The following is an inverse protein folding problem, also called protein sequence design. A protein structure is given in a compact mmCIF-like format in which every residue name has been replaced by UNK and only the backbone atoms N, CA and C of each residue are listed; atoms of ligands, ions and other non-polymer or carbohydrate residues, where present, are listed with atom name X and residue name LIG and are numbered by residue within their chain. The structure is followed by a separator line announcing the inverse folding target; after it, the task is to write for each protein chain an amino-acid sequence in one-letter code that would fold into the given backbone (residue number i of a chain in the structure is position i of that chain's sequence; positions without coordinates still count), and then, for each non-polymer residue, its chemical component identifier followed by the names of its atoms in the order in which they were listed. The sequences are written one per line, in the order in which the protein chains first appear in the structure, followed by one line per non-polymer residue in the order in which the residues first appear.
data_IF_902834038590
#
_entry.id   IF_902834038590
#
_cell.length_a   1.000
_cell.length_b   1.000
_cell.length_c   1.000
_cell.angle_alpha   90.00
_cell.angle_beta   90.00
_cell.angle_gamma   90.00
#
_symmetry.space_group_name_H-M   'P 1'
#
loop_
_entity.id
_entity.type
_entity.pdbx_description
1 polymer ?
#
# COMPACT_ATOMS: atom_id res chain seq x y z
N UNK A 1 -38.40 -19.45 13.82
CA UNK A 1 -37.19 -19.52 13.22
C UNK A 1 -35.94 -18.57 13.11
N UNK A 2 -35.33 -17.80 14.33
CA UNK A 2 -34.55 -16.82 14.33
C UNK A 2 -33.16 -17.35 13.38
N UNK A 3 -33.29 -16.51 12.46
CA UNK A 3 -32.13 -16.60 11.77
C UNK A 3 -31.22 -16.03 11.91
N UNK A 4 -30.28 -16.69 12.37
CA UNK A 4 -29.00 -16.50 12.94
C UNK A 4 -28.28 -15.95 11.42
N UNK A 5 -28.17 -14.88 11.58
CA UNK A 5 -27.00 -14.45 10.55
C UNK A 5 -25.54 -14.29 11.09
N UNK A 6 -25.05 -14.99 11.01
CA UNK A 6 -23.77 -15.00 11.30
C UNK A 6 -23.06 -14.12 10.20
N UNK A 7 -22.48 -13.32 11.35
CA UNK A 7 -21.73 -11.97 10.96
C UNK A 7 -20.51 -11.92 10.75
N UNK A 8 -20.31 -12.70 9.37
CA UNK A 8 -18.77 -13.11 9.31
C UNK A 8 -18.11 -11.72 9.43
N UNK A 9 -16.85 -11.79 10.68
CA UNK A 9 -16.09 -10.79 10.97
C UNK A 9 -14.72 -11.24 10.96
N UNK A 10 -13.48 -10.53 10.64
CA UNK A 10 -12.15 -10.63 10.69
C UNK A 10 -11.63 -9.81 11.84
N UNK A 11 -10.44 -10.11 12.30
CA UNK A 11 -10.03 -9.25 12.98
C UNK A 11 -9.16 -8.43 12.26
N UNK A 12 -9.06 -7.22 12.62
CA UNK A 12 -7.92 -6.14 12.41
C UNK A 12 -7.47 -5.41 13.66
N UNK A 13 -6.56 -4.38 12.95
CA UNK A 13 -5.88 -3.38 14.00
C UNK A 13 -6.97 -1.89 12.95
N UNK A 14 -7.24 -1.29 14.22
CA UNK A 14 -8.81 -0.62 13.42
C UNK A 14 -8.04 0.75 14.02
N UNK A 15 -7.99 1.95 13.39
CA UNK A 15 -7.73 3.25 13.53
C UNK A 15 -9.30 3.84 14.11
N UNK A 16 -9.18 4.26 15.57
CA UNK A 16 -10.25 4.89 16.08
C UNK A 16 -9.54 6.48 16.88
N UNK A 17 -10.01 7.46 15.82
CA UNK A 17 -8.94 8.87 16.28
C UNK A 17 -7.86 8.66 16.16
N UNK A 18 -7.05 9.23 17.22
CA UNK A 18 -5.84 9.04 17.04
C UNK A 18 -4.72 7.40 17.70
N UNK A 19 -5.81 6.89 17.60
CA UNK A 19 -5.20 5.23 18.58
C UNK A 19 -5.63 4.16 17.43
N UNK A 20 -4.68 3.35 17.15
CA UNK A 20 -4.88 1.83 16.98
C UNK A 20 -5.22 0.77 17.80
N UNK A 21 -6.38 0.27 17.83
CA UNK A 21 -7.10 -0.80 18.40
C UNK A 21 -7.21 -2.24 18.25
N UNK A 22 -6.94 -3.20 18.31
CA UNK A 22 -7.20 -4.42 17.72
C UNK A 22 -8.85 -4.70 18.12
N UNK A 23 -9.68 -4.93 17.00
CA UNK A 23 -10.65 -5.18 16.83
C UNK A 23 -11.26 -5.79 16.31
N UNK A 24 -12.75 -6.37 15.95
CA UNK A 24 -13.23 -6.92 14.50
C UNK A 24 -13.85 -6.30 14.17
N UNK A 25 -14.06 -6.39 12.21
CA UNK A 25 -14.96 -5.56 11.47
C UNK A 25 -15.73 -6.40 10.28
N UNK A 26 -16.40 -5.78 10.06
CA UNK A 26 -17.45 -7.13 9.24
C UNK A 26 -15.96 -7.41 7.96
N UNK A 27 -16.58 -8.80 7.38
CA UNK A 27 -15.67 -9.52 6.52
C UNK A 27 -15.86 -8.44 5.22
N UNK A 28 -14.81 -7.87 4.59
CA UNK A 28 -14.90 -7.44 2.74
C UNK A 28 -15.63 -8.36 1.81
N UNK A 29 -16.65 -7.62 1.47
CA UNK A 29 -16.74 -8.85 0.20
C UNK A 29 -17.03 -8.17 -1.32
N UNK A 30 -16.17 -9.02 -2.34
CA UNK A 30 -15.98 -8.42 -3.14
C UNK A 30 -16.99 -8.18 -4.68
N UNK A 31 -16.73 -6.57 -5.06
CA UNK A 31 -17.99 -6.37 -5.61
C UNK A 31 -17.37 -7.20 -7.35
N UNK A 32 -18.23 -6.56 -8.61
CA UNK A 32 -17.43 -6.50 -9.62
C UNK A 32 -16.61 -6.04 -10.06
N UNK A 33 -15.76 -7.69 -10.46
CA UNK A 33 -13.84 -6.95 -10.95
C UNK A 33 -13.27 -6.85 -9.89
N UNK A 34 -13.59 -7.78 -8.86
CA UNK A 34 -13.01 -7.30 -7.42
C UNK A 34 -12.60 -9.04 -7.03
N UNK A 35 -11.44 -8.86 -6.26
CA UNK A 35 -11.23 -10.16 -4.94
C UNK A 35 -11.08 -10.21 -4.25
N UNK A 36 -11.42 -10.91 -3.08
CA UNK A 36 -11.42 -11.22 -1.90
C UNK A 36 -10.11 -11.74 -1.98
N UNK A 37 -9.05 -11.34 -0.80
CA UNK A 37 -8.06 -11.94 -1.01
C UNK A 37 -7.34 -11.94 0.93
N UNK A 38 -7.02 -12.88 1.49
CA UNK A 38 -5.75 -12.72 3.09
C UNK A 38 -4.68 -11.65 3.09
N UNK A 39 -4.49 -11.36 3.31
CA UNK A 39 -3.46 -10.66 4.32
C UNK A 39 -2.68 -11.78 4.35
N UNK A 40 -1.15 -11.95 4.14
CA UNK A 40 -0.26 -12.49 4.26
C UNK A 40 0.97 -11.92 5.42
N UNK A 41 1.28 -10.49 5.14
CA UNK A 41 2.14 -9.67 5.45
C UNK A 41 2.06 -8.37 5.11
N UNK A 42 1.91 -7.14 5.59
CA UNK A 42 1.64 -5.71 5.21
C UNK A 42 2.49 -5.10 6.03
N UNK A 43 3.77 -4.11 5.03
CA UNK A 43 3.99 -2.78 5.76
C UNK A 43 3.63 -1.87 6.60
N UNK A 44 4.39 -1.44 7.42
CA UNK A 44 3.68 0.35 7.99
C UNK A 44 4.71 1.22 7.72
N UNK A 45 3.83 2.07 6.84
CA UNK A 45 4.43 3.22 6.25
C UNK A 45 4.27 4.55 6.81
N UNK A 46 5.03 5.31 6.07
CA UNK A 46 5.36 6.66 7.35
C UNK A 46 3.72 7.27 7.01
N UNK A 47 3.40 7.51 6.11
CA UNK A 47 1.35 7.92 5.83
C UNK A 47 0.56 7.37 6.95
N UNK A 48 1.37 6.02 7.11
CA UNK A 48 0.13 5.54 8.34
C UNK A 48 0.31 6.36 9.70
N UNK A 49 1.36 6.69 9.81
CA UNK A 49 1.68 6.93 11.27
C UNK A 49 1.55 8.53 10.81
N UNK A 50 1.58 9.16 10.37
CA UNK A 50 1.09 10.61 9.71
C UNK A 50 -0.19 10.61 9.88
N UNK A 51 -0.93 10.01 9.21
CA UNK A 51 -2.31 9.85 8.96
C UNK A 51 -3.49 9.85 10.60
N UNK A 52 -2.50 8.66 11.54
CA UNK A 52 -2.83 8.89 12.70
C UNK A 52 -2.47 10.20 13.78
N UNK A 53 -1.90 10.81 12.73
CA UNK A 53 -1.48 12.26 13.75
C UNK A 53 -2.36 13.34 13.28
N UNK A 54 -2.60 13.48 12.05
CA UNK A 54 -3.11 13.83 10.67
C UNK A 54 -4.76 14.28 10.31
N UNK A 55 -5.47 13.11 10.71
CA UNK A 55 -6.47 12.42 9.67
C UNK A 55 -7.96 13.35 9.99
N UNK A 56 -7.65 13.79 10.92
CA UNK A 56 -8.75 15.26 10.93
C UNK A 56 -8.51 16.66 9.96
N UNK A 57 -6.92 16.83 9.97
CA UNK A 57 -7.27 17.73 8.99
C UNK A 57 -6.68 17.69 7.68
N UNK A 58 -6.24 16.38 7.46
CA UNK A 58 -6.37 15.68 5.62
C UNK A 58 -8.04 15.67 6.02
N UNK A 59 -8.56 15.37 6.42
CA UNK A 59 -9.77 15.12 6.63
C UNK A 59 -10.87 16.44 6.03
N UNK A 60 -10.72 17.61 6.67
CA UNK A 60 -10.87 18.92 6.33
C UNK A 60 -10.69 19.34 5.25
N UNK A 61 -8.84 19.35 5.14
CA UNK A 61 -8.45 19.63 3.67
C UNK A 61 -9.02 19.20 2.12
N UNK A 62 -9.42 17.77 2.74
CA UNK A 62 -10.19 17.00 1.20
C UNK A 62 -11.50 17.44 1.10
N UNK A 63 -11.77 18.23 1.80
CA UNK A 63 -13.78 18.73 2.06
C UNK A 63 -13.79 19.84 0.32
N UNK A 64 -12.26 20.41 0.42
CA UNK A 64 -12.31 21.79 -0.44
C UNK A 64 -11.67 20.82 -1.82
N UNK A 65 -11.00 19.75 -2.23
CA UNK A 65 -10.76 19.80 -3.09
C UNK A 65 -12.22 17.69 -3.32
N UNK A 66 -12.55 18.12 -4.90
CA UNK A 66 -13.18 16.69 -4.73
C UNK A 66 -12.01 14.97 -4.75
N UNK A 67 -11.40 15.02 -4.18
CA UNK A 67 -10.32 14.22 -3.95
C UNK A 67 -11.34 12.87 -3.68
N UNK A 68 -10.68 11.50 -4.49
CA UNK A 68 -11.11 10.02 -4.02
C UNK A 68 -11.07 9.59 -3.13
N UNK A 69 -9.74 10.00 -2.51
CA UNK A 69 -9.28 9.73 -1.05
C UNK A 69 -9.97 10.13 -0.18
N UNK A 70 -11.25 10.61 -0.53
CA UNK A 70 -12.04 11.09 1.21
C UNK A 70 -12.02 10.28 2.28
N UNK A 71 -11.87 10.19 3.20
CA UNK A 71 -11.72 9.12 4.38
C UNK A 71 -12.40 10.09 5.48
N UNK A 72 -13.73 9.69 6.15
CA UNK A 72 -13.92 9.85 7.61
C UNK A 72 -13.49 9.49 8.82
N UNK A 73 -12.39 10.53 9.37
CA UNK A 73 -11.54 9.64 10.49
C UNK A 73 -12.53 9.46 11.66
N UNK A 74 -13.98 10.03 11.93
CA UNK A 74 -14.57 9.85 12.85
C UNK A 74 -15.24 7.84 12.82
N UNK A 75 -15.28 7.30 11.53
CA UNK A 75 -15.44 6.07 11.70
C UNK A 75 -14.46 5.41 11.65
N UNK A 76 -14.31 3.88 11.57
CA UNK A 76 -12.99 2.88 11.64
C UNK A 76 -12.55 3.05 10.42
N UNK A 77 -11.25 2.93 10.42
CA UNK A 77 -10.51 2.53 9.23
C UNK A 77 -9.48 1.56 9.77
N UNK A 78 -9.57 0.48 8.90
CA UNK A 78 -8.48 -0.24 8.71
C UNK A 78 -6.98 -0.50 7.79
N UNK A 79 -6.17 0.32 8.47
CA UNK A 79 -5.20 0.83 7.14
C UNK A 79 -4.22 -0.42 6.40
N UNK A 80 -3.12 0.30 6.00
CA UNK A 80 -2.16 -1.03 5.45
C UNK A 80 -2.56 -0.81 3.96
N UNK A 81 -1.07 -0.60 3.19
CA UNK A 81 -1.36 -0.65 1.79
C UNK A 81 -0.43 -0.96 1.36
N UNK A 82 1.11 -1.32 1.60
CA UNK A 82 2.19 -1.75 1.52
C UNK A 82 2.38 -3.52 1.85
N UNK A 83 0.86 -3.93 1.04
CA UNK A 83 0.95 -5.89 1.45
C UNK A 83 1.72 -6.78 0.85
N UNK A 84 1.17 -8.33 0.60
CA UNK A 84 1.08 -9.10 -0.41
C UNK A 84 0.45 -9.89 0.44
N UNK A 85 -0.93 -10.39 -0.02
CA UNK A 85 -2.09 -11.44 -0.48
C UNK A 85 -2.30 -12.56 -0.52
N UNK A 86 -2.57 -13.40 -0.79
CA UNK A 86 -3.51 -14.69 -1.11
C UNK A 86 -4.56 -14.54 -1.53
N UNK A 87 -4.99 -14.93 -2.75
CA UNK A 87 -6.31 -14.89 -3.43
C UNK A 87 -7.18 -15.85 -2.94
N UNK A 88 -8.38 -15.10 -2.41
CA UNK A 88 -9.43 -16.46 -1.43
C UNK A 88 -10.85 -16.91 -2.67
N UNK A 89 -11.20 -15.70 -3.14
CA UNK A 89 -12.34 -15.82 -3.47
C UNK A 89 -12.11 -14.74 -4.86
N UNK A 90 -13.57 -14.62 -5.70
CA UNK A 90 -13.64 -14.11 -6.99
C UNK A 90 -15.18 -13.04 -6.52
N UNK A 91 -15.19 -11.75 -6.64
CA UNK A 91 -16.41 -11.52 -7.50
C UNK A 91 -16.76 -11.49 -8.95
N UNK A 92 -18.32 -11.02 -8.67
CA UNK A 92 -18.71 -11.18 -10.37
C UNK A 92 -18.21 -10.77 -11.46
N UNK A 93 -17.96 -10.78 -12.62
CA UNK A 93 -17.24 -10.28 -13.46
C UNK A 93 -15.92 -10.32 -13.87
N UNK A 94 -15.10 -10.42 -13.03
CA UNK A 94 -13.63 -11.24 -12.85
C UNK A 94 -13.08 -11.85 -13.57
N UNK A 95 -12.27 -11.99 -14.64
CA UNK A 95 -11.47 -12.74 -15.43
C UNK A 95 -11.17 -14.33 -14.95
N UNK A 96 -10.35 -14.08 -13.66
CA UNK A 96 -9.64 -15.42 -12.92
C UNK A 96 -8.71 -15.59 -13.33
N UNK A 97 -7.61 -14.65 -14.04
CA UNK A 97 -6.81 -14.79 -14.37
C UNK A 97 -5.43 -15.37 -13.65
N UNK A 98 -5.42 -15.15 -12.31
CA UNK A 98 -4.81 -15.93 -11.51
C UNK A 98 -5.65 -16.79 -10.79
N UNK A 99 -5.22 -17.96 -10.27
CA UNK A 99 -5.98 -18.97 -9.14
C UNK A 99 -5.90 -18.95 -7.65
N UNK A 100 -7.03 -19.13 -7.59
CA UNK A 100 -6.92 -19.34 -5.92
C UNK A 100 -5.96 -19.90 -4.88
N UNK A 101 -5.29 -19.32 -4.00
CA UNK A 101 -3.78 -19.71 -3.58
C UNK A 101 -2.83 -18.90 -4.16
N UNK A 102 -3.09 -17.95 -4.90
CA UNK A 102 -1.68 -17.24 -5.59
C UNK A 102 -1.52 -16.35 -4.85
N UNK A 103 -0.30 -15.73 -4.75
CA UNK A 103 0.15 -14.89 -3.93
C UNK A 103 0.02 -13.73 -4.66
N UNK A 104 -0.26 -12.19 -4.40
CA UNK A 104 -0.09 -11.48 -5.10
C UNK A 104 0.30 -9.90 -4.49
N UNK A 105 0.83 -8.86 -5.23
CA UNK A 105 0.42 -7.64 -4.79
C UNK A 105 -0.45 -6.70 -5.32
N UNK A 106 -0.40 -5.85 -4.95
CA UNK A 106 -1.61 -4.45 -5.73
C UNK A 106 -1.01 -3.12 -5.72
N UNK A 107 -1.97 -2.31 -6.67
CA UNK A 107 -1.80 -1.20 -6.96
C UNK A 107 -2.96 -0.66 -5.50
N UNK A 108 -2.83 -0.60 -3.96
CA UNK A 108 -4.03 -0.15 -3.28
C UNK A 108 -4.99 0.66 -3.75
N UNK A 109 -5.55 0.78 -4.43
CA UNK A 109 -6.93 1.30 -4.93
C UNK A 109 -8.10 -0.05 -4.99
N UNK A 110 -9.34 0.53 -4.87
CA UNK A 110 -10.43 -0.14 -5.27
C UNK A 110 -11.49 1.02 -6.01
N UNK A 111 -12.07 0.23 -6.78
CA UNK A 111 -13.43 0.80 -7.54
C UNK A 111 -14.93 0.60 -6.73
N UNK A 112 -15.46 1.66 -5.57
CA UNK A 112 -16.65 1.91 -5.82
C UNK A 112 -17.77 1.25 -6.51
N UNK A 113 -18.78 0.94 -6.18
CA UNK A 113 -20.20 0.48 -7.05
C UNK A 113 -20.42 1.57 -8.18
N UNK A 114 -20.48 2.82 -7.52
CA UNK A 114 -20.63 4.16 -8.44
C UNK A 114 -19.74 4.57 -9.08
N UNK A 115 -18.32 4.19 -9.39
CA UNK A 115 -16.91 3.65 -10.12
C UNK A 115 -16.35 5.13 -9.58
N UNK A 116 -16.15 5.19 -8.62
CA UNK A 116 -15.47 6.72 -7.80
C UNK A 116 -14.39 5.05 -7.15
N UNK A 117 -13.25 5.70 -8.03
CA UNK A 117 -11.98 5.36 -6.59
C UNK A 117 -11.51 5.10 -5.52
N UNK A 118 -11.45 4.63 -4.41
CA UNK A 118 -11.05 4.77 -3.51
C UNK A 118 -9.54 4.10 -2.54
N UNK A 119 -8.86 4.45 -1.94
CA UNK A 119 -7.78 4.19 -1.37
C UNK A 119 -7.94 2.73 -0.79
N UNK A 120 -7.31 1.65 -0.70
CA UNK A 120 -7.50 0.64 0.16
C UNK A 120 -6.16 1.01 1.16
N UNK A 121 -6.74 1.02 2.41
CA UNK A 121 -6.52 1.01 3.45
C UNK A 121 -6.39 2.74 4.39
N UNK A 122 -6.79 2.92 3.62
CA UNK A 122 -7.37 4.65 3.46
C UNK A 122 -8.67 5.19 3.66
N UNK A 123 -9.67 4.26 2.82
CA UNK A 123 -10.84 4.66 3.26
C UNK A 123 -12.18 3.40 4.27
N UNK A 124 -12.98 4.16 4.44
CA UNK A 124 -13.99 3.71 5.49
C UNK A 124 -14.42 2.76 4.57
N UNK A 125 -14.99 2.24 3.50
CA UNK A 125 -15.33 1.09 2.59
C UNK A 125 -14.14 -0.16 2.49
N UNK A 126 -12.89 0.22 2.38
CA UNK A 126 -12.03 -0.75 1.86
C UNK A 126 -11.31 -1.23 2.77
N UNK A 127 -10.78 -1.80 3.79
CA UNK A 127 -9.85 -2.04 4.83
C UNK A 127 -8.70 -2.10 4.11
N UNK A 128 -7.36 -2.40 4.72
CA UNK A 128 -6.49 -2.25 4.25
C UNK A 128 -5.50 -3.71 4.79
N UNK A 129 -3.98 -3.78 4.61
CA UNK A 129 -3.43 -4.77 5.01
C UNK A 129 -3.41 -5.12 6.69
N UNK A 130 -3.71 -4.06 7.37
CA UNK A 130 -3.68 -4.41 8.82
C UNK A 130 -5.01 -5.06 9.03
N UNK A 131 -6.06 -5.51 8.12
CA UNK A 131 -7.26 -6.55 8.63
C UNK A 131 -6.67 -8.12 7.78
N UNK A 132 -7.29 -9.16 8.61
CA UNK A 132 -7.32 -10.32 8.09
C UNK A 132 -7.48 -10.41 6.78
N UNK A 133 -8.39 -9.92 6.00
CA UNK A 133 -8.71 -9.83 4.43
C UNK A 133 -9.35 -8.40 4.11
N UNK A 134 -8.93 -8.73 2.56
CA UNK A 134 -9.17 -7.05 1.95
C UNK A 134 -9.63 -7.42 0.68
N UNK A 135 -10.69 -6.25 -0.15
CA UNK A 135 -11.09 -6.58 -0.99
C UNK A 135 -9.94 -5.84 -2.14
N UNK A 136 -9.69 -6.27 -3.56
CA UNK A 136 -8.55 -5.99 -4.35
C UNK A 136 -9.47 -5.93 -5.83
N UNK A 137 -8.65 -5.17 -7.34
CA UNK A 137 -9.23 -4.66 -8.11
C UNK A 137 -7.85 -5.92 -8.95
N UNK A 138 -8.85 -7.08 -9.57
CA UNK A 138 -8.31 -8.03 -10.32
C UNK A 138 -7.07 -7.42 -11.74
N UNK A 139 -7.39 -6.15 -12.15
CA UNK A 139 -7.22 -5.01 -13.26
C UNK A 139 -5.54 -4.69 -12.45
N UNK A 140 -5.24 -4.46 -11.52
CA UNK A 140 -4.29 -3.93 -10.66
C UNK A 140 -3.40 -5.23 -10.20
N UNK A 141 -3.62 -5.81 -9.69
CA UNK A 141 -2.91 -7.53 -8.99
C UNK A 141 -1.52 -7.50 -10.23
N UNK A 142 -0.61 -7.95 -9.17
CA UNK A 142 0.74 -8.29 -10.19
C UNK A 142 1.45 -9.33 -9.27
N UNK A 143 1.26 -10.57 -9.77
CA UNK A 143 1.42 -12.38 -9.24
C UNK A 143 2.87 -12.19 -8.90
N UNK A 144 2.97 -12.43 -7.37
CA UNK A 144 4.31 -13.16 -6.65
C UNK A 144 4.96 -14.30 -7.18
N UNK A 145 6.35 -13.62 -8.08
CA UNK A 145 7.08 -14.38 -8.55
C UNK A 145 7.48 -16.10 -7.72
N UNK A 146 7.49 -17.22 -8.29
CA UNK A 146 7.93 -18.49 -7.69
C UNK A 146 9.41 -18.17 -6.92
N UNK A 147 9.43 -18.52 -5.87
CA UNK A 147 10.42 -18.63 -4.93
C UNK A 147 10.99 -16.72 -4.43
N UNK A 148 10.35 -16.13 -4.51
CA UNK A 148 9.93 -14.63 -4.10
C UNK A 148 9.46 -14.81 -2.50
N UNK A 149 10.24 -14.30 -1.31
CA UNK A 149 9.60 -14.22 0.01
C UNK A 149 8.62 -13.03 0.15
N UNK A 150 7.41 -13.84 0.74
CA UNK A 150 6.18 -12.75 0.79
C UNK A 150 6.81 -11.66 1.50
N UNK A 151 7.83 -11.40 2.95
CA UNK A 151 7.35 -10.48 3.02
C UNK A 151 8.91 -9.50 2.30
N UNK A 152 9.54 -10.04 0.90
CA UNK A 152 10.10 -9.33 0.04
C UNK A 152 9.12 -8.64 -0.79
N UNK A 153 8.06 -9.47 -0.81
CA UNK A 153 7.08 -9.24 -2.02
C UNK A 153 6.26 -7.82 -1.10
N UNK A 154 5.95 -7.68 -0.47
CA UNK A 154 5.35 -6.61 0.10
C UNK A 154 5.85 -5.57 0.15
N UNK A 155 7.27 -5.16 -0.37
CA UNK A 155 7.78 -4.14 -0.74
C UNK A 155 7.48 -3.61 -1.81
N UNK A 156 6.96 -4.22 -2.82
CA UNK A 156 6.56 -3.93 -4.33
C UNK A 156 5.70 -2.58 -4.29
N UNK A 157 4.70 -2.37 -3.54
CA UNK A 157 4.56 -0.54 -3.16
C UNK A 157 5.39 0.19 -2.92
N UNK A 158 6.33 0.24 -2.02
CA UNK A 158 7.13 1.21 -1.91
C UNK A 158 8.51 0.85 -2.85
N UNK A 159 8.81 0.33 -3.22
CA UNK A 159 9.48 -0.01 -4.52
C UNK A 159 9.14 0.37 -5.61
N UNK A 160 7.48 0.58 -5.96
CA UNK A 160 7.06 1.30 -7.02
C UNK A 160 7.51 2.63 -7.06
N UNK A 161 6.65 3.16 -5.80
CA UNK A 161 7.03 4.22 -5.67
C UNK A 161 8.28 5.20 -6.18
N UNK A 162 9.35 4.59 -5.37
CA UNK A 162 10.72 4.87 -5.76
C UNK A 162 10.90 4.69 -7.49
N UNK A 163 11.00 3.35 -7.70
CA UNK A 163 10.97 3.38 -9.30
C UNK A 163 10.12 5.14 -10.23
N UNK A 164 8.70 4.56 -9.55
CA UNK A 164 8.12 6.11 -10.37
C UNK A 164 8.73 7.22 -10.43
N UNK A 165 9.23 7.59 -9.14
CA UNK A 165 10.00 8.98 -8.53
C UNK A 165 11.30 9.05 -9.88
N UNK A 166 11.92 7.66 -10.16
CA UNK A 166 13.31 8.28 -11.08
C UNK A 166 12.81 7.87 -12.49
N UNK A 167 11.20 7.44 -12.75
CA UNK A 167 11.00 7.64 -14.19
C UNK A 167 10.28 9.31 -14.43
N UNK A 168 10.07 9.61 -13.17
CA UNK A 168 9.40 10.80 -13.74
C UNK A 168 10.83 12.25 -12.95
N UNK A 169 11.42 11.73 -13.45
CA UNK A 169 12.55 12.62 -13.08
C UNK A 169 13.52 12.72 -14.33
N UNK A 170 13.26 11.53 -15.51
CA UNK A 170 13.28 11.94 -16.83
C UNK A 170 15.13 12.25 -17.07
N UNK A 171 15.98 11.24 -16.47
CA UNK A 171 16.91 11.24 -16.71
C UNK A 171 17.72 11.40 -18.03
N UNK A 172 18.66 12.36 -18.50
CA UNK A 172 19.19 12.07 -20.22
C UNK A 172 20.45 11.02 -20.22
N UNK A 173 21.27 10.88 -18.82
CA UNK A 173 22.36 9.92 -18.54
C UNK A 173 23.64 10.49 -18.44
N UNK A 174 23.81 11.99 -18.55
CA UNK A 174 24.50 12.69 -17.70
C UNK A 174 24.56 13.11 -16.34
N UNK A 175 23.37 12.90 -16.02
CA UNK A 175 22.56 13.73 -14.81
C UNK A 175 23.29 12.77 -13.60
N UNK A 176 23.62 13.94 -12.41
CA UNK A 176 24.11 13.11 -10.99
C UNK A 176 23.08 13.45 -9.93
N UNK A 177 21.95 12.11 -9.57
CA UNK A 177 21.04 12.60 -8.87
C UNK A 177 21.72 12.88 -7.30
N UNK A 178 20.40 13.40 -6.63
CA UNK A 178 20.75 14.16 -5.64
C UNK A 178 19.50 13.16 -5.09
N UNK A 179 19.25 12.76 -3.63
CA UNK A 179 18.36 11.90 -3.17
C UNK A 179 18.29 12.58 -1.73
N UNK A 180 17.28 13.25 -1.75
CA UNK A 180 17.65 13.91 0.50
C UNK A 180 16.21 13.88 0.73
N UNK A 181 16.77 12.87 1.45
CA UNK A 181 16.12 11.72 2.83
C UNK A 181 16.42 10.48 2.34
N UNK A 182 16.89 9.45 2.90
CA UNK A 182 16.80 8.15 2.86
C UNK A 182 16.40 7.46 3.79
N UNK A 183 15.05 7.82 3.82
CA UNK A 183 13.53 6.77 4.66
C UNK A 183 13.35 5.58 3.33
N UNK A 184 12.39 4.94 3.59
CA UNK A 184 12.24 3.70 2.50
C UNK A 184 11.64 4.02 1.32
N UNK A 185 11.11 5.11 0.78
CA UNK A 185 11.00 6.03 -0.17
C UNK A 185 12.26 6.35 -0.94
N UNK A 186 13.17 6.91 -0.19
CA UNK A 186 14.61 7.50 -0.39
C UNK A 186 15.50 6.39 -0.81
N UNK A 187 15.46 5.25 0.00
CA UNK A 187 16.05 3.88 -0.70
C UNK A 187 15.78 3.04 -1.73
N UNK A 188 14.40 3.14 -1.80
CA UNK A 188 13.63 2.49 -2.95
C UNK A 188 14.21 3.50 -4.07
N UNK A 189 14.06 4.76 -4.31
CA UNK A 189 14.69 5.87 -5.36
C UNK A 189 16.46 5.48 -5.82
N UNK A 190 17.08 5.36 -4.60
CA UNK A 190 18.34 5.12 -5.02
C UNK A 190 18.62 3.47 -5.40
N UNK A 191 18.02 2.43 -4.74
CA UNK A 191 18.08 0.99 -5.34
C UNK A 191 17.47 1.25 -7.02
N UNK A 192 16.79 1.57 -7.21
CA UNK A 192 16.17 1.67 -8.79
C UNK A 192 16.85 3.02 -9.51
N UNK A 193 17.93 3.95 -9.51
CA UNK A 193 19.11 4.39 -9.82
C UNK A 193 19.58 3.78 -9.91
N UNK A 194 20.42 2.49 -9.58
CA UNK A 194 21.32 1.88 -9.20
C UNK A 194 20.68 0.49 -10.39
N UNK A 195 19.34 0.46 -9.91
CA UNK A 195 19.28 -0.87 -11.22
C UNK A 195 18.91 -0.68 -12.47
N UNK A 196 19.01 0.39 -12.95
CA UNK A 196 19.18 1.60 -13.69
C UNK A 196 20.66 1.75 -15.23
N UNK A 197 21.54 1.86 -13.94
CA UNK A 197 22.92 1.82 -14.17
C UNK A 197 23.31 3.11 -14.33
N UNK A 198 22.01 4.48 -13.44
CA UNK A 198 22.67 5.70 -13.19
C UNK A 198 23.27 6.04 -12.39
N UNK A 199 24.64 6.53 -11.94
CA UNK A 199 25.37 7.02 -11.51
C UNK A 199 26.19 8.21 -11.77
N UNK A 200 27.04 8.45 -10.51
CA UNK A 200 27.11 8.65 -9.68
C UNK A 200 26.02 9.00 -8.72
N UNK A 201 25.29 8.36 -7.41
CA UNK A 201 24.06 9.10 -6.77
C UNK A 201 24.57 9.38 -5.69
N UNK A 202 24.26 10.55 -5.46
CA UNK A 202 24.80 11.68 -4.26
C UNK A 202 23.43 11.00 -3.16
N UNK A 203 23.62 10.98 -1.68
CA UNK A 203 22.72 10.68 -1.07
C UNK A 203 22.21 11.66 0.09
N UNK A 204 21.60 12.47 1.33
CA UNK A 204 21.82 12.46 2.11
C UNK A 204 20.76 12.57 3.05
N UNK A 205 20.95 12.01 4.38
CA UNK A 205 20.00 12.44 5.37
C UNK A 205 20.99 12.97 6.76
N UNK A 206 20.12 13.46 7.41
CA UNK A 206 20.47 13.86 8.72
C UNK A 206 21.10 12.56 9.60
N UNK A 207 20.19 11.58 9.63
CA UNK A 207 20.43 10.13 10.18
C UNK A 207 21.80 9.21 9.86
N UNK A 208 23.18 9.27 10.41
CA UNK A 208 24.12 8.16 10.03
C UNK A 208 23.46 7.21 9.58
N UNK A 209 22.57 6.40 10.43
CA UNK A 209 21.59 4.96 10.51
C UNK A 209 21.40 4.91 9.18
N UNK A 210 20.98 5.86 8.55
CA UNK A 210 19.99 5.93 6.77
C UNK A 210 20.96 6.34 5.87
N UNK A 211 22.32 6.76 6.12
CA UNK A 211 23.16 7.24 5.38
C UNK A 211 23.91 5.60 5.04
N UNK A 212 24.20 5.53 6.08
CA UNK A 212 24.52 3.93 6.30
C UNK A 212 23.80 2.68 5.00
N UNK A 213 22.22 2.86 5.41
CA UNK A 213 21.86 2.11 4.29
C UNK A 213 21.36 2.55 3.10
N UNK A 214 21.77 4.18 2.89
CA UNK A 214 21.67 4.60 1.29
C UNK A 214 23.23 4.07 0.77
N UNK A 215 24.18 3.75 1.13
CA UNK A 215 25.71 2.89 1.07
C UNK A 215 25.55 1.61 0.78
N UNK A 216 24.60 1.30 1.31
CA UNK A 216 24.21 -0.51 1.09
C UNK A 216 23.42 -0.75 -0.48
N UNK A 217 22.09 0.52 -0.26
CA UNK A 217 21.63 0.29 -1.61
C UNK A 217 21.79 0.87 -2.71
N UNK A 218 23.19 1.69 -2.43
CA UNK A 218 24.16 2.08 -4.51
C UNK A 218 24.26 3.24 -4.35
N UNK A 219 24.16 4.42 -3.50
CA UNK A 219 24.59 5.81 -3.43
C UNK A 219 26.11 5.46 -3.34
N UNK A 220 26.66 6.45 -3.83
CA UNK A 220 28.07 6.39 -4.56
C UNK A 220 28.75 7.44 -3.34
N UNK A 221 28.17 9.00 -3.01
CA UNK A 221 28.18 9.99 -2.16
C UNK A 221 27.74 9.92 -0.66
N UNK A 222 27.99 9.83 0.39
CA UNK A 222 26.73 10.28 1.44
C UNK A 222 26.91 11.60 1.58
#
# INVERSE_FOLDING_TARGET
MKLVVRLFSMRAVVMQGPQLVVGTVPDPRPGPGQLLVKTLVCGICGSDLHMLKSARQIYEASKETQEPLRTDPSKDIVMGHEFCAEILDYGSGTRRSLAVGSRVCSMPFAIRGNGVIAAVGYSNDFPGGYGEQMVLEESLLVEVPNGLDTDRAALTEPMAVGAHAVEKAQLGGDEVPVVIGCGPVGLAVIASLRLRGVGPIIAADYSPTRRGLAEQMGADVI
#
